data_IF_614892773686
#
_entry.id   IF_614892773686
#
_cell.length_a   1.000
_cell.length_b   1.000
_cell.length_c   1.000
_cell.angle_alpha   90.00
_cell.angle_beta   90.00
_cell.angle_gamma   90.00
#
_symmetry.space_group_name_H-M   'P 1'
#
loop_
_entity.id
_entity.type
_entity.pdbx_description
1 polymer ?
#
# COMPACT_ATOMS: atom_id res chain seq x y z
N UNK A 1 7.77 31.07 -14.16
CA UNK A 1 7.06 29.64 -14.10
C UNK A 1 5.50 30.15 -14.27
N UNK A 2 4.82 29.13 -15.01
CA UNK A 2 3.84 29.11 -14.71
C UNK A 2 3.03 27.98 -13.79
N UNK A 3 1.94 28.68 -13.20
CA UNK A 3 1.28 28.05 -12.34
C UNK A 3 1.31 26.60 -12.62
N UNK A 4 0.79 25.64 -13.54
CA UNK A 4 0.44 24.79 -13.49
C UNK A 4 1.83 23.88 -13.41
N UNK A 5 2.92 24.04 -13.86
CA UNK A 5 4.18 23.66 -13.01
C UNK A 5 4.47 23.75 -11.46
N UNK A 6 4.06 24.83 -11.34
CA UNK A 6 4.06 24.73 -9.76
C UNK A 6 3.29 23.74 -9.20
N UNK A 7 2.12 23.91 -9.28
CA UNK A 7 1.06 22.68 -8.86
C UNK A 7 1.33 21.12 -9.35
N UNK A 8 2.20 20.67 -10.08
CA UNK A 8 2.35 19.37 -10.13
C UNK A 8 3.34 19.26 -9.37
N UNK A 9 4.44 19.69 -9.19
CA UNK A 9 5.75 19.39 -8.82
C UNK A 9 5.47 19.52 -7.08
N UNK A 10 4.13 20.18 -6.56
CA UNK A 10 3.67 20.35 -5.32
C UNK A 10 2.60 18.80 -5.24
N UNK A 11 2.01 18.53 -5.90
CA UNK A 11 1.25 17.15 -5.88
C UNK A 11 2.17 16.21 -5.57
N UNK A 12 3.28 16.14 -6.53
CA UNK A 12 4.53 14.85 -6.47
C UNK A 12 5.09 14.92 -5.22
N UNK A 13 5.34 16.23 -4.96
CA UNK A 13 6.06 16.58 -3.52
C UNK A 13 5.29 15.94 -2.04
N UNK A 14 4.38 16.09 -2.17
CA UNK A 14 2.70 15.68 -1.26
C UNK A 14 2.63 14.37 -1.32
N UNK A 15 2.55 13.37 -2.52
CA UNK A 15 2.51 12.46 -3.01
C UNK A 15 3.93 11.49 -2.25
N UNK A 16 4.73 11.79 -2.49
CA UNK A 16 6.39 11.35 -1.91
C UNK A 16 6.36 11.50 -0.70
N UNK A 17 5.60 12.39 0.22
CA UNK A 17 5.29 12.34 1.28
C UNK A 17 4.73 11.26 2.30
N UNK A 18 3.35 11.78 1.91
CA UNK A 18 2.53 10.36 2.37
C UNK A 18 2.96 8.88 2.27
N UNK A 19 3.32 8.55 0.67
CA UNK A 19 4.07 7.19 0.83
C UNK A 19 5.05 7.31 1.70
N UNK A 20 6.13 7.98 2.18
CA UNK A 20 6.51 7.40 2.93
C UNK A 20 6.02 7.83 4.87
N UNK A 21 5.24 7.87 4.72
CA UNK A 21 4.30 8.39 6.12
C UNK A 21 5.14 9.14 6.62
N UNK A 22 5.46 10.26 6.09
CA UNK A 22 5.96 11.64 6.87
C UNK A 22 4.53 12.41 7.10
N UNK A 23 3.30 12.41 6.19
CA UNK A 23 3.11 13.76 6.67
C UNK A 23 1.19 12.58 6.42
N UNK A 24 0.01 13.19 6.72
CA UNK A 24 -1.02 12.72 6.92
C UNK A 24 -2.44 14.10 6.43
N UNK A 25 -3.49 13.30 6.31
CA UNK A 25 -4.73 13.98 6.55
C UNK A 25 -5.50 14.19 8.09
N UNK A 26 -5.57 15.72 8.15
CA UNK A 26 -5.80 15.72 9.55
C UNK A 26 -6.90 16.56 9.94
N UNK A 27 -7.57 17.23 8.47
CA UNK A 27 -8.63 17.93 8.15
C UNK A 27 -9.08 18.03 6.78
N UNK A 28 -10.34 19.01 6.91
CA UNK A 28 -10.56 19.61 5.56
C UNK A 28 -10.33 21.30 5.58
N UNK A 29 -10.14 22.11 4.53
CA UNK A 29 -10.36 23.75 4.18
C UNK A 29 -11.31 23.49 3.18
N UNK A 30 -12.27 24.64 3.60
CA UNK A 30 -12.71 25.31 2.73
C UNK A 30 -11.51 26.25 1.42
N UNK A 31 -11.00 25.29 0.57
CA UNK A 31 -10.07 26.14 -0.61
C UNK A 31 -9.55 25.34 -1.39
N UNK A 32 -9.25 25.91 -2.43
CA UNK A 32 -9.21 25.49 -4.03
C UNK A 32 -10.33 25.69 -4.69
N UNK A 33 -10.20 25.02 -5.67
CA UNK A 33 -11.25 25.03 -7.28
C UNK A 33 -12.59 24.53 -6.83
N UNK A 34 -12.68 23.58 -5.98
CA UNK A 34 -14.24 22.87 -5.39
C UNK A 34 -14.60 22.91 -3.79
N UNK A 35 -13.61 24.20 -3.05
CA UNK A 35 -13.83 24.58 -1.83
C UNK A 35 -13.78 23.66 -0.77
N UNK A 36 -13.12 22.65 -0.93
CA UNK A 36 -12.63 21.26 -0.53
C UNK A 36 -10.91 21.14 -0.54
N UNK A 37 -10.25 21.17 0.41
CA UNK A 37 -8.73 20.55 0.43
C UNK A 37 -8.08 20.00 1.96
N UNK A 38 -7.63 18.65 1.29
CA UNK A 38 -7.01 18.21 2.95
C UNK A 38 -5.71 19.10 3.65
N UNK A 39 -5.99 20.00 4.70
CA UNK A 39 -4.84 19.71 5.64
C UNK A 39 -4.19 18.63 6.08
N UNK A 40 -2.86 18.56 5.71
CA UNK A 40 -2.00 17.62 5.84
C UNK A 40 -0.93 18.37 6.94
N UNK A 41 -0.51 17.17 8.54
CA UNK A 41 0.04 17.70 8.98
C UNK A 41 1.27 16.37 9.54
N UNK A 42 2.34 16.82 10.07
CA UNK A 42 3.32 15.52 10.01
C UNK A 42 3.10 14.32 10.79
N UNK A 43 3.31 12.99 10.54
CA UNK A 43 2.81 11.79 11.19
C UNK A 43 3.67 11.61 12.29
N UNK A 44 4.78 11.97 12.79
CA UNK A 44 5.56 11.94 14.25
C UNK A 44 4.80 13.06 14.99
N UNK A 45 3.84 13.98 14.79
CA UNK A 45 3.52 14.84 15.76
C UNK A 45 2.17 14.23 16.56
N UNK A 46 1.66 13.68 15.65
CA UNK A 46 0.14 12.63 16.24
C UNK A 46 0.21 11.55 16.47
N UNK A 47 1.34 10.64 16.14
CA UNK A 47 1.73 9.47 16.23
C UNK A 47 2.97 9.09 16.64
N UNK A 48 3.56 9.87 17.88
CA UNK A 48 4.85 10.00 18.27
C UNK A 48 5.68 8.65 18.64
N UNK A 49 4.51 7.70 18.87
CA UNK A 49 5.46 6.38 19.49
C UNK A 49 5.89 5.61 18.57
N UNK A 50 4.99 5.73 16.78
CA UNK A 50 5.39 5.02 15.90
C UNK A 50 6.43 4.32 15.23
N UNK A 51 7.64 5.36 15.60
CA UNK A 51 9.10 4.83 15.26
C UNK A 51 9.50 3.76 16.51
N UNK A 52 9.17 4.10 17.51
CA UNK A 52 9.47 2.64 18.72
C UNK A 52 8.69 1.65 18.15
N UNK A 53 7.20 1.77 18.19
CA UNK A 53 6.65 0.42 17.72
C UNK A 53 6.73 -0.34 16.62
N UNK A 54 7.65 0.58 15.13
CA UNK A 54 8.19 0.19 14.09
C UNK A 54 9.19 -0.68 14.26
N UNK A 55 10.52 -0.63 15.03
CA UNK A 55 11.47 -0.93 15.44
C UNK A 55 11.69 -2.07 15.30
N UNK A 56 10.81 -2.77 16.13
CA UNK A 56 11.05 -4.37 16.16
C UNK A 56 10.43 -5.48 14.78
N UNK A 57 9.72 -4.26 13.86
CA UNK A 57 9.04 -5.07 12.79
C UNK A 57 10.23 -5.41 11.78
N UNK A 58 10.55 -6.88 11.33
CA UNK A 58 11.50 -7.10 9.69
C UNK A 58 10.42 -7.00 8.82
N UNK A 59 11.59 -6.78 8.00
CA UNK A 59 11.03 -5.80 6.76
C UNK A 59 10.07 -6.77 6.20
N UNK A 60 10.47 -8.09 6.00
CA UNK A 60 9.65 -9.55 5.26
C UNK A 60 8.55 -9.61 6.05
N UNK A 61 8.37 -9.41 7.73
CA UNK A 61 6.92 -9.48 8.62
C UNK A 61 5.95 -8.05 8.06
N UNK A 62 6.40 -7.30 7.50
CA UNK A 62 6.23 -6.23 7.28
C UNK A 62 5.34 -5.90 5.77
N UNK A 63 6.33 -6.42 4.73
CA UNK A 63 5.84 -6.89 3.32
C UNK A 63 4.40 -7.85 3.53
N UNK A 64 4.95 -9.21 4.30
CA UNK A 64 3.98 -10.29 4.32
C UNK A 64 2.31 -9.74 5.08
N UNK A 65 2.78 -8.80 5.92
CA UNK A 65 1.27 -8.42 6.33
C UNK A 65 0.71 -7.94 5.76
N UNK A 66 1.44 -6.55 4.75
CA UNK A 66 0.77 -5.75 3.63
C UNK A 66 0.48 -6.38 2.35
N UNK A 67 0.50 -7.58 1.83
CA UNK A 67 0.43 -8.14 0.95
C UNK A 67 -0.98 -9.01 1.53
N UNK A 68 -1.00 -10.00 2.52
CA UNK A 68 -1.81 -10.35 3.16
C UNK A 68 -2.99 -9.70 3.27
N UNK A 69 -2.75 -8.06 4.04
CA UNK A 69 -3.85 -7.42 3.90
C UNK A 69 -4.22 -7.27 2.51
N UNK A 70 -3.82 -6.85 1.72
CA UNK A 70 -4.21 -6.55 0.38
C UNK A 70 -4.96 -7.75 -0.33
N UNK A 71 -4.72 -8.74 0.23
CA UNK A 71 -5.52 -10.32 -0.22
C UNK A 71 -6.77 -10.14 0.41
N UNK A 72 -7.03 -10.15 1.68
CA UNK A 72 -7.78 -10.09 2.66
C UNK A 72 -9.11 -9.04 1.89
N UNK A 73 -8.86 -8.22 1.46
CA UNK A 73 -9.66 -7.29 1.09
C UNK A 73 -10.27 -7.05 -0.47
N UNK A 74 -9.03 -7.25 -1.36
CA UNK A 74 -9.65 -7.96 -2.46
C UNK A 74 -9.89 -9.13 -3.22
N UNK A 75 -9.83 -10.33 -2.46
CA UNK A 75 -10.49 -11.64 -2.11
C UNK A 75 -9.08 -12.73 -3.23
N UNK A 76 -8.94 -11.99 -4.49
CA UNK A 76 -8.23 -12.31 -5.48
C UNK A 76 -7.78 -11.17 -6.16
N UNK A 77 -6.27 -11.46 -6.48
CA UNK A 77 -5.45 -11.14 -8.02
C UNK A 77 -4.31 -11.55 -8.36
N UNK A 78 -3.51 -11.45 -8.96
CA UNK A 78 -2.72 -11.96 -9.99
C UNK A 78 -1.26 -11.16 -9.22
N UNK A 79 -0.17 -11.92 -9.45
CA UNK A 79 0.85 -11.02 -8.83
C UNK A 79 1.09 -9.77 -9.79
N UNK A 80 0.72 -9.39 -11.03
CA UNK A 80 0.39 -8.03 -11.76
C UNK A 80 0.13 -7.09 -10.73
N UNK A 81 -1.05 -7.54 -10.38
CA UNK A 81 -2.23 -6.67 -9.77
C UNK A 81 -1.57 -6.09 -8.57
N UNK A 82 -0.89 -7.26 -7.85
CA UNK A 82 -0.10 -7.14 -6.28
C UNK A 82 1.05 -6.08 -6.51
N UNK A 83 1.68 -6.45 -7.86
CA UNK A 83 3.25 -5.54 -7.87
C UNK A 83 2.60 -3.87 -8.22
N UNK A 84 1.48 -3.79 -8.95
CA UNK A 84 0.84 -2.62 -9.71
C UNK A 84 0.52 -1.73 -8.23
N UNK A 85 0.14 -2.17 -7.48
CA UNK A 85 -0.50 -1.60 -5.79
C UNK A 85 0.82 -1.40 -5.11
N UNK A 86 1.97 -2.17 -4.86
CA UNK A 86 2.90 -1.86 -4.06
C UNK A 86 4.00 -1.10 -4.76
N UNK A 87 4.10 -0.50 -6.38
CA UNK A 87 4.83 -0.12 -6.69
C UNK A 87 4.88 1.15 -6.46
N UNK A 88 4.47 2.10 -5.58
CA UNK A 88 5.06 3.22 -4.63
C UNK A 88 5.39 2.88 -3.72
N UNK A 89 5.95 1.70 -2.85
CA UNK A 89 7.00 1.62 -1.97
C UNK A 89 8.06 1.19 -2.55
N UNK A 90 8.33 0.90 -3.89
CA UNK A 90 9.54 0.50 -4.56
C UNK A 90 10.33 -0.66 -4.11
N UNK A 91 9.46 -1.52 -4.23
CA UNK A 91 10.03 -3.17 -3.74
C UNK A 91 10.29 -3.62 -5.22
N UNK A 92 11.40 -4.30 -5.15
CA UNK A 92 12.10 -5.14 -6.68
C UNK A 92 10.66 -6.48 -6.46
N UNK A 93 11.20 -6.73 -8.40
CA UNK A 93 10.15 -7.89 -8.32
C UNK A 93 10.83 -9.19 -7.56
N UNK A 94 12.10 -9.40 -7.36
CA UNK A 94 12.07 -10.51 -6.30
C UNK A 94 11.78 -10.17 -4.80
N UNK A 95 11.80 -8.85 -4.26
CA UNK A 95 11.55 -9.11 -2.90
C UNK A 95 9.53 -9.41 -2.81
N UNK A 96 9.08 -8.79 -3.90
CA UNK A 96 7.39 -9.23 -3.65
C UNK A 96 7.41 -10.67 -3.91
N UNK A 97 8.20 -11.35 -5.21
CA UNK A 97 8.14 -12.72 -5.51
C UNK A 97 8.13 -13.45 -3.95
N UNK A 98 9.60 -13.15 -3.73
CA UNK A 98 9.44 -14.05 -2.30
C UNK A 98 8.94 -13.90 -1.37
N UNK A 99 8.14 -12.73 -0.91
CA UNK A 99 7.20 -12.37 -0.28
C UNK A 99 5.32 -13.19 -0.73
N UNK A 100 5.29 -13.21 -1.00
CA UNK A 100 4.22 -14.37 -2.36
C UNK A 100 4.48 -15.80 -1.59
N UNK A 101 5.80 -16.03 -2.07
CA UNK A 101 6.31 -17.52 -2.02
C UNK A 101 6.10 -18.12 -0.72
N UNK A 102 6.59 -17.01 0.41
CA UNK A 102 6.27 -17.29 1.68
C UNK A 102 4.93 -17.68 2.19
N UNK A 103 4.27 -16.83 1.73
CA UNK A 103 2.54 -16.36 2.20
C UNK A 103 2.17 -17.57 1.57
N UNK A 104 2.36 -17.97 0.56
CA UNK A 104 1.54 -19.52 -0.28
C UNK A 104 2.42 -20.52 0.52
N UNK A 105 3.74 -21.06 0.62
CA UNK A 105 4.34 -22.18 1.20
C UNK A 105 3.73 -21.38 2.83
N UNK A 106 3.39 -20.87 3.91
CA UNK A 106 2.71 -20.41 4.93
C UNK A 106 1.25 -20.92 4.72
N UNK A 107 0.73 -21.47 3.66
CA UNK A 107 -0.62 -21.61 4.03
C UNK A 107 -1.14 -20.19 4.08
N UNK A 108 -1.31 -19.30 3.57
CA UNK A 108 -1.67 -18.07 4.19
C UNK A 108 -2.53 -17.60 3.04
N UNK A 109 -1.62 -17.91 2.07
CA UNK A 109 -2.42 -17.64 0.59
C UNK A 109 -2.56 -18.89 -0.24
N UNK A 110 -3.14 -19.29 -1.06
CA UNK A 110 -3.46 -20.38 -2.06
C UNK A 110 -3.49 -19.47 -3.49
N UNK A 111 -2.88 -20.31 -4.70
CA UNK A 111 -3.31 -20.25 -6.08
C UNK A 111 -4.66 -21.01 -6.63
N UNK A 112 -5.35 -20.38 -7.42
CA UNK A 112 -6.92 -20.79 -7.57
C UNK A 112 -6.94 -20.50 -8.92
N UNK A 113 -7.54 -20.98 -9.91
CA UNK A 113 -8.15 -20.98 -10.80
C UNK A 113 -9.33 -20.09 -10.22
N UNK A 114 -9.87 -18.70 -10.76
CA UNK A 114 -11.30 -18.18 -10.91
C UNK A 114 -12.37 -18.34 -11.88
N UNK A 115 -13.60 -18.39 -11.79
CA UNK A 115 -13.91 -18.03 -13.09
C UNK A 115 -14.36 -17.11 -13.79
N UNK A 116 -14.04 -16.76 -15.04
CA UNK A 116 -14.07 -15.56 -15.55
C UNK A 116 -12.56 -14.79 -15.42
N UNK A 117 -11.74 -15.27 -14.84
CA UNK A 117 -10.50 -14.84 -14.62
C UNK A 117 -9.06 -15.72 -15.21
N UNK A 118 -8.29 -15.17 -15.94
CA UNK A 118 -6.99 -15.25 -16.62
C UNK A 118 -5.97 -15.85 -15.86
N UNK A 119 -5.88 -16.79 -15.87
CA UNK A 119 -4.50 -17.65 -14.94
C UNK A 119 -5.09 -17.59 -13.49
N UNK A 120 -3.94 -18.78 -12.59
CA UNK A 120 -3.75 -19.11 -11.66
C UNK A 120 -4.30 -17.37 -10.50
N UNK A 121 -5.26 -17.57 -9.32
CA UNK A 121 -5.52 -16.19 -8.95
C UNK A 121 -4.72 -16.46 -7.49
N UNK A 122 -4.16 -15.56 -6.85
CA UNK A 122 -3.81 -15.67 -5.32
C UNK A 122 -4.71 -15.04 -4.57
N UNK A 123 -5.12 -16.14 -3.59
CA UNK A 123 -6.46 -16.05 -3.10
C UNK A 123 -6.14 -16.13 -1.04
N UNK A 124 -6.41 -14.99 -0.36
CA UNK A 124 -6.00 -15.51 1.28
C UNK A 124 -7.19 -17.00 1.52
N UNK A 125 -6.33 -17.74 2.18
CA UNK A 125 -6.78 -18.84 2.63
C UNK A 125 -7.99 -17.97 4.22
N UNK A 126 -7.76 -17.15 4.53
CA UNK A 126 -8.84 -16.29 5.58
C UNK A 126 -9.88 -15.79 5.13
N UNK A 127 -9.83 -15.03 3.63
CA UNK A 127 -10.64 -14.80 3.37
C UNK A 127 -12.04 -15.01 2.59
N UNK A 128 -11.54 -16.30 2.25
CA UNK A 128 -12.45 -17.83 1.53
C UNK A 128 -11.59 -18.73 2.24
N UNK A 129 -12.33 -19.26 3.31
CA UNK A 129 -11.38 -21.13 3.59
C UNK A 129 -12.05 -21.68 2.73
N UNK A 130 -11.36 -22.06 1.90
CA UNK A 130 -11.14 -23.15 0.62
C UNK A 130 -11.17 -24.32 1.27
#
# INVERSE_FOLDING_TARGET
MSANTAKSRFDRALVELQVGLKVLPVGVAEAGAWDYAFIYEILQRHFPELPAQAGPIKRSEARAALVSRYLDNVIAADRKMIAKVFHVLNWTSAELGRTVDALIEQGAVREAPIDGLLGPQLVSTRAVPL
#
